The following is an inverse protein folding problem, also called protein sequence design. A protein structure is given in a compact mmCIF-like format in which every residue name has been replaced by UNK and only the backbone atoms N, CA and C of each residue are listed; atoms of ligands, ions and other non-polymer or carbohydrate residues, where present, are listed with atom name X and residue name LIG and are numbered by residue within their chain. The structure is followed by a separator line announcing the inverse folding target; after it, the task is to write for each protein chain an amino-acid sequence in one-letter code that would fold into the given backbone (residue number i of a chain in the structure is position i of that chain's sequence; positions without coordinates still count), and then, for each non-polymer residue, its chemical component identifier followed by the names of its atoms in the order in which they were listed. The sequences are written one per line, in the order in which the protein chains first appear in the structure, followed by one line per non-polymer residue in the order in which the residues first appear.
data_IF_352127557876
#
_entry.id   IF_352127557876
#
_cell.length_a   1.000
_cell.length_b   1.000
_cell.length_c   1.000
_cell.angle_alpha   90.00
_cell.angle_beta   90.00
_cell.angle_gamma   90.00
#
_symmetry.space_group_name_H-M   'P 1'
#
loop_
_entity.id
_entity.type
_entity.pdbx_description
1 polymer ?
#
# COMPACT_ATOMS: atom_id res chain seq x y z
N UNK A 1 -16.28 -17.18 -11.90
CA UNK A 1 -16.89 -17.73 -10.62
C UNK A 1 -15.90 -16.45 -9.88
N UNK A 2 -15.71 -15.27 -8.84
CA UNK A 2 -14.77 -14.19 -8.88
C UNK A 2 -14.29 -15.04 -7.18
N UNK A 3 -13.02 -15.18 -6.95
CA UNK A 3 -12.48 -15.30 -5.91
C UNK A 3 -11.96 -14.05 -5.43
N UNK A 4 -11.98 -13.78 -4.18
CA UNK A 4 -11.40 -12.94 -3.24
C UNK A 4 -10.09 -12.52 -2.69
N UNK A 5 -8.92 -11.79 -2.79
CA UNK A 5 -7.45 -11.91 -1.97
C UNK A 5 -7.63 -10.74 -1.58
N UNK A 6 -7.16 -11.01 -0.33
CA UNK A 6 -7.16 -10.09 1.00
C UNK A 6 -5.82 -10.32 1.30
N UNK A 7 -4.59 -9.17 1.42
CA UNK A 7 -3.49 -8.70 1.55
C UNK A 7 -3.19 -7.87 3.16
N UNK A 8 -2.92 -8.77 4.54
CA UNK A 8 -3.09 -7.59 5.82
C UNK A 8 -1.91 -6.84 6.10
N UNK A 9 -2.21 -5.68 6.14
CA UNK A 9 -0.84 -4.48 6.26
C UNK A 9 -0.48 -4.86 7.81
N UNK A 10 0.71 -4.57 8.05
CA UNK A 10 1.08 -4.39 8.91
C UNK A 10 1.85 -3.43 8.98
N UNK A 11 1.31 -2.45 10.39
CA UNK A 11 2.43 -1.20 10.64
C UNK A 11 1.85 -0.72 11.65
N UNK A 12 2.54 0.95 11.77
CA UNK A 12 1.55 1.85 12.58
C UNK A 12 0.35 2.33 12.09
N UNK A 13 -0.80 2.60 12.11
CA UNK A 13 -2.09 3.36 11.97
C UNK A 13 -1.61 4.40 11.21
N UNK A 14 -0.99 5.20 11.40
CA UNK A 14 -0.57 6.54 10.93
C UNK A 14 -0.19 6.53 9.53
N UNK A 15 0.95 5.51 9.43
CA UNK A 15 1.77 5.48 8.13
C UNK A 15 0.43 4.61 6.77
N UNK A 16 -0.52 4.03 7.59
CA UNK A 16 -1.27 2.94 6.99
C UNK A 16 -2.57 3.98 6.46
N UNK A 17 -2.62 4.97 7.29
CA UNK A 17 -4.02 5.75 6.98
C UNK A 17 -3.04 7.12 5.86
N UNK A 18 -2.20 6.88 5.58
CA UNK A 18 -1.26 7.94 4.96
C UNK A 18 -1.22 7.16 3.88
N UNK A 19 -0.89 5.82 3.40
CA UNK A 19 -1.08 4.90 2.51
C UNK A 19 -2.55 5.30 1.99
N UNK A 20 -3.35 5.54 2.80
CA UNK A 20 -4.97 4.87 2.25
C UNK A 20 -5.90 6.45 1.45
N UNK A 21 -4.94 7.42 1.90
CA UNK A 21 -5.15 9.06 1.23
C UNK A 21 -4.31 8.92 0.20
N UNK A 22 -3.19 8.11 -0.45
CA UNK A 22 -2.56 8.03 -1.31
C UNK A 22 -3.79 7.09 -2.50
N UNK A 23 -4.61 6.38 -2.08
CA UNK A 23 -5.39 5.22 -3.24
C UNK A 23 -6.53 5.89 -3.55
N UNK A 24 -6.95 6.71 -3.81
CA UNK A 24 -8.13 7.33 -3.80
C UNK A 24 -8.16 7.05 -5.14
N UNK A 25 -7.24 7.25 -6.45
CA UNK A 25 -7.46 6.65 -8.12
C UNK A 25 -7.07 5.32 -8.18
N UNK A 26 -6.66 4.73 -7.65
CA UNK A 26 -6.16 3.19 -7.51
C UNK A 26 -7.03 2.40 -7.91
N UNK A 27 -6.72 1.53 -8.81
CA UNK A 27 -7.56 -0.02 -8.45
C UNK A 27 -7.64 -0.73 -7.30
N UNK A 28 -6.43 -0.29 -6.58
CA UNK A 28 -6.44 -0.91 -5.15
C UNK A 28 -6.68 -0.45 -4.25
N UNK A 29 -6.99 -1.07 -3.42
CA UNK A 29 -7.90 -0.43 -1.99
C UNK A 29 -7.43 -0.85 -0.89
N UNK A 30 -7.05 -0.07 0.45
CA UNK A 30 -7.03 -0.80 1.50
C UNK A 30 -8.34 -0.44 2.59
N UNK A 31 -8.81 -1.94 2.48
CA UNK A 31 -9.90 -1.76 4.07
C UNK A 31 -9.98 -1.82 4.76
N UNK A 32 -10.30 -1.37 6.10
CA UNK A 32 -10.31 -1.88 7.69
C UNK A 32 -11.62 -2.68 7.53
N UNK A 33 -11.16 -3.94 7.79
CA UNK A 33 -11.87 -5.06 8.43
C UNK A 33 -12.10 -5.39 10.10
N UNK A 34 -12.78 -5.12 10.99
CA UNK A 34 -12.64 -4.84 12.65
C UNK A 34 -11.39 -3.90 12.53
N UNK A 35 -10.01 -4.69 13.34
CA UNK A 35 -9.13 -3.87 13.97
C UNK A 35 -7.53 -4.64 12.77
N UNK A 36 -8.17 -4.93 11.77
CA UNK A 36 -6.92 -5.12 10.40
C UNK A 36 -6.95 -4.53 9.09
N UNK A 37 -5.98 -3.67 8.84
CA UNK A 37 -6.01 -3.47 7.28
C UNK A 37 -5.87 -4.13 6.29
N UNK A 38 -6.68 -4.16 5.44
CA UNK A 38 -6.34 -5.51 3.81
C UNK A 38 -6.50 -4.68 2.73
N UNK A 39 -5.20 -4.66 2.18
CA UNK A 39 -4.95 -4.36 0.98
C UNK A 39 -5.63 -5.48 -0.09
N UNK A 40 -6.42 -5.00 -1.26
CA UNK A 40 -7.12 -5.44 -2.29
C UNK A 40 -7.13 -4.71 -3.67
N UNK A 41 -6.85 -5.67 -4.61
CA UNK A 41 -6.90 -5.44 -6.12
C UNK A 41 -7.87 -6.52 -7.04
N UNK A 42 -8.59 -6.06 -7.84
CA UNK A 42 -8.98 -6.97 -8.98
C UNK A 42 -7.67 -7.88 -9.91
N UNK A 43 -6.15 -7.12 -9.84
CA UNK A 43 -5.21 -7.88 -10.59
C UNK A 43 -5.11 -9.00 -9.46
N UNK A 44 -5.10 -8.73 -7.82
CA UNK A 44 -4.21 -10.11 -7.21
C UNK A 44 -5.84 -11.22 -7.58
N UNK A 45 -6.46 -10.96 -7.71
CA UNK A 45 -7.81 -12.33 -7.67
C UNK A 45 -7.81 -13.05 -9.15
N UNK A 46 -6.98 -12.33 -9.87
CA UNK A 46 -6.62 -12.94 -11.40
C UNK A 46 -5.06 -14.16 -11.07
N UNK A 47 -4.82 -14.07 -9.77
CA UNK A 47 -3.13 -14.58 -9.64
C UNK A 47 -3.59 -15.71 -8.53
N UNK A 48 -3.53 -17.03 -9.06
CA UNK A 48 -3.62 -18.34 -8.30
C UNK A 48 -2.60 -18.72 -7.52
N UNK A 49 -1.04 -18.63 -7.29
CA UNK A 49 -0.36 -18.70 -6.84
C UNK A 49 0.04 -17.69 -5.73
N UNK A 50 0.18 -18.19 -4.62
CA UNK A 50 0.44 -17.94 -3.24
C UNK A 50 1.66 -16.70 -3.36
N UNK A 51 2.98 -17.29 -4.05
CA UNK A 51 3.89 -16.96 -4.11
C UNK A 51 3.79 -15.35 -4.92
N UNK A 52 3.51 -15.34 -5.81
CA UNK A 52 3.08 -14.28 -6.64
C UNK A 52 2.89 -13.42 -6.25
N UNK A 53 1.23 -13.78 -5.61
CA UNK A 53 0.72 -12.62 -4.51
C UNK A 53 1.53 -12.28 -4.03
N UNK A 54 2.06 -12.61 -2.97
CA UNK A 54 3.08 -11.84 -2.00
C UNK A 54 4.44 -11.37 -2.71
N UNK A 55 4.54 -11.77 -3.72
CA UNK A 55 5.65 -10.77 -4.26
C UNK A 55 5.30 -9.68 -5.33
N UNK A 56 4.18 -9.71 -5.75
CA UNK A 56 3.23 -8.93 -6.63
C UNK A 56 2.94 -7.79 -5.32
N UNK A 57 2.23 -7.64 -4.09
CA UNK A 57 2.22 -7.06 -3.31
C UNK A 57 3.09 -6.64 -2.51
N UNK A 58 4.21 -7.21 -2.26
CA UNK A 58 5.52 -6.86 -1.93
C UNK A 58 5.77 -5.76 -2.31
N UNK A 59 6.17 -5.94 -3.77
CA UNK A 59 6.41 -5.07 -5.45
C UNK A 59 6.04 -3.52 -5.11
N UNK A 60 4.27 -4.11 -5.42
CA UNK A 60 3.16 -2.22 -4.83
C UNK A 60 4.02 -1.96 -3.86
N UNK A 61 3.81 -2.49 -2.55
CA UNK A 61 4.02 -1.79 -0.98
C UNK A 61 5.20 -1.47 -0.90
N UNK A 62 6.73 -1.41 -1.61
CA UNK A 62 7.73 -1.15 -1.56
C UNK A 62 7.73 0.53 -2.29
N UNK A 63 6.98 0.63 -3.67
CA UNK A 63 6.76 1.36 -4.13
C UNK A 63 6.17 2.54 -3.39
N UNK A 64 5.03 2.19 -2.81
CA UNK A 64 4.01 2.84 -2.30
C UNK A 64 4.83 3.48 -0.68
N UNK A 65 5.46 2.75 -0.07
CA UNK A 65 6.01 2.85 1.20
C UNK A 65 7.47 4.24 0.71
N UNK A 66 8.24 3.49 -0.31
CA UNK A 66 9.07 4.76 -1.27
C UNK A 66 8.54 5.93 -1.55
N UNK A 67 7.02 6.05 -1.72
CA UNK A 67 6.48 7.47 -2.22
C UNK A 67 6.17 8.13 -1.17
N UNK A 68 5.51 7.21 -0.43
CA UNK A 68 5.34 7.89 1.38
C UNK A 68 6.69 8.48 1.86
N UNK A 69 7.54 7.85 1.74
CA UNK A 69 8.83 7.73 2.69
C UNK A 69 9.67 9.46 1.56
N UNK A 70 9.63 9.71 1.22
CA UNK A 70 9.90 10.93 0.02
C UNK A 70 9.27 12.28 0.47
N UNK A 71 7.41 11.83 0.52
CA UNK A 71 7.08 12.81 0.86
C UNK A 71 6.58 12.82 2.50
N UNK A 72 6.74 12.33 3.52
CA UNK A 72 6.65 12.29 5.05
C UNK A 72 7.93 12.42 5.33
N UNK A 73 9.15 12.34 4.85
CA UNK A 73 10.32 12.03 5.38
C UNK A 73 10.73 11.32 6.33
N UNK A 74 9.85 10.64 7.57
CA UNK A 74 9.43 9.84 8.30
C UNK A 74 8.08 9.09 8.57
N UNK A 75 8.19 8.53 7.08
CA UNK A 75 6.98 7.20 6.58
C UNK A 75 7.78 6.05 7.10
N UNK A 76 7.18 5.32 8.45
CA UNK A 76 7.51 3.79 8.76
C UNK A 76 7.40 2.45 7.12
N UNK A 77 7.70 1.74 6.89
CA UNK A 77 7.45 0.67 6.10
C UNK A 77 6.21 -0.19 6.91
N UNK A 78 5.44 -0.13 5.94
CA UNK A 78 3.82 -1.26 6.33
C UNK A 78 4.48 -2.11 5.14
N UNK A 79 4.13 -3.47 6.33
CA UNK A 79 4.68 -4.86 5.69
C UNK A 79 3.30 -5.66 5.63
N UNK A 80 3.18 -6.80 5.27
CA UNK A 80 2.47 -8.03 4.88
C UNK A 80 2.44 -8.55 5.97
N UNK A 81 1.66 -8.81 6.69
CA UNK A 81 1.45 -9.55 7.55
C UNK A 81 0.77 -11.13 7.08
N UNK A 82 -0.96 -11.62 6.90
CA UNK A 82 -1.13 -12.75 6.38
C UNK A 82 -1.90 -12.63 5.21
N UNK A 83 -2.62 -13.58 4.32
CA UNK A 83 -3.07 -13.53 3.12
C UNK A 83 -4.09 -14.37 3.83
N UNK A 84 -5.77 -13.47 2.97
CA UNK A 84 -6.61 -14.02 3.16
C UNK A 84 -7.65 -14.53 1.83
N UNK A 85 -7.50 -15.24 1.49
CA UNK A 85 -8.48 -15.95 0.04
C UNK A 85 -9.41 -16.41 0.46
N UNK A 86 -10.69 -15.68 0.02
CA UNK A 86 -12.09 -16.14 -0.32
C UNK A 86 -12.55 -16.77 -1.32
N UNK A 87 -12.63 -17.88 -1.48
CA UNK A 87 -13.06 -18.75 -2.68
C UNK A 87 -14.88 -18.37 -3.32
N UNK A 88 -15.07 -18.89 -4.16
CA UNK A 88 -16.59 -18.63 -4.15
C UNK A 88 -17.57 -18.88 -3.87
N UNK A 89 -17.11 -19.91 -3.17
CA UNK A 89 -18.28 -20.77 -2.14
C UNK A 89 -18.24 -19.74 -0.76
N UNK A 90 -17.08 -18.83 -0.62
CA UNK A 90 -17.20 -17.96 1.06
C UNK A 90 -16.86 -18.69 1.53
N UNK A 91 -16.12 -19.75 1.66
CA UNK A 91 -14.66 -20.23 2.44
C UNK A 91 -13.34 -19.46 2.13
N UNK A 92 -13.10 -19.06 3.59
CA UNK A 92 -11.70 -18.51 3.79
C UNK A 92 -10.72 -19.19 4.20
N UNK A 93 -9.50 -19.03 3.16
CA UNK A 93 -8.11 -19.63 3.43
C UNK A 93 -7.51 -18.54 4.22
N UNK A 94 -6.44 -19.22 5.16
CA UNK A 94 -5.71 -18.00 5.41
C UNK A 94 -3.96 -18.87 5.18
N UNK A 95 -3.21 -18.00 4.85
CA UNK A 95 -1.94 -17.94 4.42
C UNK A 95 -1.19 -17.54 5.69
N UNK A 96 -0.32 -17.56 6.37
CA UNK A 96 0.30 -16.82 7.60
C UNK A 96 1.73 -16.94 7.02
N UNK A 97 2.40 -15.97 6.59
CA UNK A 97 3.59 -14.91 6.44
C UNK A 97 4.43 -15.19 7.35
N UNK A 98 5.41 -16.62 7.45
CA UNK A 98 6.19 -16.30 9.16
C UNK A 98 7.56 -15.43 8.63
N UNK A 99 7.35 -14.42 8.57
CA UNK A 99 8.45 -13.55 8.82
C UNK A 99 9.22 -12.59 10.24
N UNK A 100 10.56 -11.78 9.79
CA UNK A 100 11.11 -11.95 11.35
C UNK A 100 10.59 -10.57 11.63
N UNK A 101 10.14 -10.79 12.87
CA UNK A 101 9.39 -9.18 13.65
C UNK A 101 10.54 -8.38 13.88
N UNK A 102 9.98 -6.94 13.52
CA UNK A 102 10.33 -5.76 14.26
C UNK A 102 9.90 -5.00 15.06
N UNK A 103 10.58 -5.02 15.75
CA UNK A 103 9.89 -4.08 17.12
C UNK A 103 10.59 -2.58 17.48
N UNK A 104 9.85 -1.33 17.26
CA UNK A 104 10.21 -0.12 17.08
C UNK A 104 8.72 0.95 17.73
N UNK A 105 9.55 1.77 18.26
CA UNK A 105 8.37 3.08 19.17
C UNK A 105 8.83 4.39 18.72
N UNK A 106 7.65 5.03 18.06
CA UNK A 106 7.48 6.20 17.58
C UNK A 106 6.72 7.32 18.24
N UNK A 107 6.55 8.79 18.11
CA UNK A 107 5.55 9.68 18.37
C UNK A 107 5.48 10.75 16.79
N UNK A 108 4.86 11.16 16.27
CA UNK A 108 4.17 11.84 15.48
C UNK A 108 3.36 12.57 15.70
N UNK A 109 3.08 13.92 15.42
CA UNK A 109 2.10 14.73 16.04
C UNK A 109 1.78 15.43 14.29
N UNK A 110 0.15 15.02 14.08
CA UNK A 110 -0.18 15.46 12.93
C UNK A 110 -0.91 16.95 13.28
N UNK A 111 -1.22 17.96 12.64
CA UNK A 111 -1.75 19.04 12.96
C UNK A 111 -2.53 19.18 11.49
N UNK A 112 -4.04 19.39 11.34
CA UNK A 112 -4.67 19.41 10.29
C UNK A 112 -5.24 20.64 10.21
N UNK A 113 -5.42 21.87 9.70
CA UNK A 113 -6.00 23.00 9.12
C UNK A 113 -6.93 22.83 7.73
N UNK A 114 -8.28 22.78 8.34
CA UNK A 114 -9.30 22.87 7.70
C UNK A 114 -9.98 24.29 7.49
N UNK A 115 -9.78 24.23 6.29
CA UNK A 115 -10.28 26.04 6.13
C UNK A 115 -11.52 25.85 5.37
N UNK A 116 -12.64 26.28 6.44
CA UNK A 116 -14.22 26.31 5.59
C UNK A 116 -14.55 27.46 4.17
N UNK A 117 -14.05 26.99 3.27
CA UNK A 117 -14.17 28.00 2.10
C UNK A 117 -13.96 26.71 0.98
N UNK A 118 -15.46 26.68 0.32
CA UNK A 118 -15.94 25.73 -0.46
C UNK A 118 -15.23 25.74 -1.96
N UNK A 119 -14.42 24.56 -2.52
CA UNK A 119 -14.09 24.33 -3.34
C UNK A 119 -14.39 23.41 -4.09
N UNK A 120 -15.50 24.29 -5.30
CA UNK A 120 -15.26 23.22 -6.49
C UNK A 120 -14.54 21.90 -7.43
N UNK A 121 -15.42 20.26 -6.74
CA UNK A 121 -14.52 19.22 -6.44
C UNK A 121 -13.75 19.04 -7.47
N UNK A 122 -12.77 19.40 -8.25
CA UNK A 122 -11.74 18.63 -8.78
C UNK A 122 -10.82 18.74 -7.77
N UNK A 123 -10.87 16.75 -7.71
CA UNK A 123 -10.23 15.86 -7.35
C UNK A 123 -8.52 15.88 -7.61
N UNK A 124 -7.81 17.41 -7.23
CA UNK A 124 -6.62 17.12 -7.65
C UNK A 124 -5.62 15.72 -6.91
N UNK A 125 -4.78 15.29 -7.95
CA UNK A 125 -4.03 14.24 -6.99
C UNK A 125 -3.28 14.44 -5.87
N UNK A 126 -3.24 13.66 -4.68
CA UNK A 126 -1.90 14.09 -3.89
C UNK A 126 -0.53 13.71 -4.56
N UNK A 127 0.40 14.32 -3.76
CA UNK A 127 1.51 14.55 -4.00
C UNK A 127 1.89 12.60 -4.36
N UNK A 128 1.46 12.32 -3.59
CA UNK A 128 1.86 10.86 -3.18
C UNK A 128 1.51 9.60 -4.61
N UNK A 129 -0.58 10.16 -4.65
CA UNK A 129 -1.04 9.63 -6.28
C UNK A 129 -0.13 10.05 -7.14
N UNK A 130 0.38 11.04 -7.67
CA UNK A 130 0.82 11.70 -8.73
C UNK A 130 2.43 10.75 -8.71
N UNK A 131 3.20 10.36 -7.94
CA UNK A 131 4.50 9.71 -7.74
C UNK A 131 4.02 8.14 -8.45
N UNK A 132 2.91 7.67 -7.41
CA UNK A 132 2.40 6.42 -7.48
C UNK A 132 2.10 5.76 -9.05
N UNK A 133 1.47 6.96 -9.35
CA UNK A 133 0.68 6.87 -11.12
C UNK A 133 1.98 7.06 -11.91
N UNK A 134 3.16 8.20 -11.97
CA UNK A 134 4.28 7.81 -12.74
C UNK A 134 4.80 6.76 -12.66
N UNK A 135 5.55 5.70 -11.26
CA UNK A 135 5.77 4.40 -10.86
C UNK A 135 5.60 3.57 -11.71
N UNK A 136 4.10 3.44 -12.00
CA UNK A 136 3.43 2.66 -12.63
C UNK A 136 3.48 2.65 -14.29
N UNK A 137 3.11 4.24 -14.59
CA UNK A 137 3.01 3.86 -16.14
C UNK A 137 4.70 4.30 -16.94
N UNK A 138 5.61 4.06 -16.34
CA UNK A 138 7.16 3.93 -16.64
C UNK A 138 7.07 3.07 -17.19
N UNK A 139 7.14 2.56 -18.63
CA UNK A 139 7.58 1.55 -18.96
C UNK A 139 9.26 1.96 -19.32
N UNK A 140 10.06 2.32 -19.09
CA UNK A 140 11.27 2.78 -18.69
C UNK A 140 11.76 2.74 -17.52
N UNK A 141 12.07 1.87 -16.92
CA UNK A 141 12.86 1.85 -15.73
C UNK A 141 14.81 1.51 -16.30
N UNK A 142 15.01 2.73 -16.93
CA UNK A 142 16.44 3.09 -16.42
C UNK A 142 16.65 3.24 -15.45
N UNK A 143 17.52 2.37 -14.45
CA UNK A 143 17.98 2.81 -13.25
C UNK A 143 18.86 3.70 -12.97
N UNK A 144 18.94 5.10 -12.53
CA UNK A 144 20.27 5.78 -12.36
C UNK A 144 20.96 4.85 -11.39
N UNK A 145 21.80 4.22 -11.65
CA UNK A 145 23.21 4.20 -10.87
C UNK A 145 24.20 5.56 -11.20
N UNK A 146 24.73 5.73 -9.74
CA UNK A 146 25.68 6.48 -9.29
C UNK A 146 27.01 5.70 -9.04
N UNK A 147 27.90 6.17 -9.88
CA UNK A 147 29.06 5.56 -10.05
C UNK A 147 29.93 6.59 -8.84
N UNK A 148 30.59 6.17 -7.83
CA UNK A 148 31.29 7.01 -7.13
C UNK A 148 32.25 6.43 -7.32
N UNK A 149 33.10 7.03 -8.10
CA UNK A 149 34.98 7.44 -8.40
C UNK A 149 35.50 7.89 -7.29
N UNK A 150 37.04 7.16 -6.59
CA UNK A 150 37.47 7.23 -5.51
C UNK A 150 38.15 8.26 -6.01
#
# INVERSE_FOLDING_TARGET
MARTVLVELTGEQIDIDDLIAALNTSEWKINKDTDRYYLSSTLLNDITETDLIVSFATEFLDKLNGAANVVHSNHFKVGIGNLRIINADGKTNHVILCGTGHIRTRSRLRATLTTTADPDPKTIPTTIETWLTKSFNDETSQMPFIILTR
#
